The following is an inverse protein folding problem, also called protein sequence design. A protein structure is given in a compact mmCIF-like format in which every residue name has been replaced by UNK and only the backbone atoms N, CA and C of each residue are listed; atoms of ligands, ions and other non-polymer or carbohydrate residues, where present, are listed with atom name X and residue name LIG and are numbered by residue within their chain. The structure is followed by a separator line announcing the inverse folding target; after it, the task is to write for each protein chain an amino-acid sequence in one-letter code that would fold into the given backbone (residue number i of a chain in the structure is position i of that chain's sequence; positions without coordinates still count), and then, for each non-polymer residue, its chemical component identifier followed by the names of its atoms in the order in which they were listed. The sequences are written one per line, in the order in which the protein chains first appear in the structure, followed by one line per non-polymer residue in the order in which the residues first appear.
data_IF_137542421380
#
_entry.id   IF_137542421380
#
_cell.length_a   1.000
_cell.length_b   1.000
_cell.length_c   1.000
_cell.angle_alpha   90.00
_cell.angle_beta   90.00
_cell.angle_gamma   90.00
#
_symmetry.space_group_name_H-M   'P 1'
#
loop_
_entity.id
_entity.type
_entity.pdbx_description
1 polymer ?
#
# COMPACT_ATOMS: atom_id res chain seq x y z
N UNK A 1 24.69 -58.81 -23.69
CA UNK A 1 24.22 -57.79 -23.66
C UNK A 1 23.07 -57.73 -23.26
N UNK A 2 22.04 -57.38 -22.58
CA UNK A 2 20.46 -57.69 -21.68
C UNK A 2 19.18 -56.91 -22.82
N UNK A 3 18.58 -57.69 -23.77
CA UNK A 3 17.88 -57.44 -25.16
C UNK A 3 16.43 -56.81 -24.46
N UNK A 4 16.65 -56.76 -22.87
CA UNK A 4 15.17 -55.98 -21.93
C UNK A 4 15.89 -54.84 -21.79
N UNK A 5 16.70 -54.36 -21.83
CA UNK A 5 17.36 -53.12 -21.55
C UNK A 5 16.81 -51.64 -22.53
N UNK A 6 16.74 -51.83 -23.78
CA UNK A 6 16.25 -50.89 -24.67
C UNK A 6 14.88 -50.72 -24.77
N UNK A 7 13.83 -52.38 -24.18
CA UNK A 7 12.65 -51.65 -24.57
C UNK A 7 12.17 -51.29 -22.94
N UNK A 8 12.93 -51.66 -22.14
CA UNK A 8 12.14 -51.08 -20.96
C UNK A 8 12.66 -49.23 -20.90
N UNK A 9 13.28 -48.96 -21.46
CA UNK A 9 13.75 -47.54 -22.00
C UNK A 9 12.98 -46.66 -22.87
N UNK A 10 12.47 -47.45 -23.62
CA UNK A 10 11.54 -47.03 -25.24
C UNK A 10 10.00 -47.29 -24.01
N UNK A 11 9.94 -47.94 -22.92
CA UNK A 11 8.42 -48.14 -22.42
C UNK A 11 8.37 -46.88 -21.69
N UNK A 12 9.28 -46.26 -20.47
CA UNK A 12 9.86 -45.33 -19.98
C UNK A 12 9.63 -44.25 -20.65
N UNK A 13 9.87 -43.81 -22.04
CA UNK A 13 10.17 -42.52 -22.65
C UNK A 13 8.58 -42.46 -23.26
N UNK A 14 7.89 -43.35 -23.80
CA UNK A 14 6.30 -43.47 -24.06
C UNK A 14 5.52 -43.02 -22.75
N UNK A 15 5.62 -43.28 -21.30
CA UNK A 15 5.34 -43.06 -20.62
C UNK A 15 5.16 -41.75 -20.05
N UNK A 16 6.58 -41.19 -19.90
CA UNK A 16 7.29 -39.11 -20.06
C UNK A 16 6.15 -38.85 -21.04
N UNK A 17 6.37 -39.35 -22.35
CA UNK A 17 5.77 -38.50 -23.61
C UNK A 17 4.28 -37.75 -23.24
N UNK A 18 3.48 -39.08 -22.85
CA UNK A 18 2.10 -39.27 -22.49
C UNK A 18 2.03 -38.34 -21.20
N UNK A 19 2.77 -38.16 -20.44
CA UNK A 19 2.46 -36.52 -19.05
C UNK A 19 2.25 -35.75 -19.42
N UNK A 20 2.97 -34.90 -20.99
CA UNK A 20 3.04 -33.96 -21.32
C UNK A 20 1.42 -33.26 -21.61
N UNK A 21 0.44 -33.13 -21.07
CA UNK A 21 -0.62 -32.21 -20.99
C UNK A 21 -0.49 -30.63 -21.40
N UNK A 22 -1.02 -30.73 -22.57
CA UNK A 22 -1.45 -29.32 -22.93
C UNK A 22 -2.63 -28.56 -23.05
N UNK A 23 -3.88 -29.77 -22.87
CA UNK A 23 -5.52 -29.19 -23.39
C UNK A 23 -5.41 -27.99 -22.53
N UNK A 24 -6.59 -27.33 -22.75
CA UNK A 24 -6.66 -26.13 -21.83
C UNK A 24 -5.86 -25.25 -21.84
N UNK A 25 -4.42 -25.10 -21.61
CA UNK A 25 -3.66 -24.09 -20.86
C UNK A 25 -4.18 -22.81 -22.04
N UNK A 26 -4.03 -23.26 -23.39
CA UNK A 26 -4.78 -21.97 -24.18
C UNK A 26 -5.43 -21.98 -24.78
N UNK A 27 -6.45 -20.97 -24.05
CA UNK A 27 -8.16 -20.76 -24.54
C UNK A 27 -8.13 -20.13 -25.66
N UNK A 28 -9.01 -19.27 -26.58
CA UNK A 28 -9.66 -19.06 -28.20
C UNK A 28 -9.91 -17.47 -27.23
N UNK A 29 -8.85 -16.67 -26.28
CA UNK A 29 -9.29 -15.62 -25.70
C UNK A 29 -7.61 -14.83 -25.35
N UNK A 30 -7.67 -13.73 -25.59
CA UNK A 30 -6.83 -12.62 -25.54
C UNK A 30 -6.68 -12.55 -23.65
N UNK A 31 -5.44 -12.97 -23.07
CA UNK A 31 -4.83 -12.53 -21.55
C UNK A 31 -3.80 -11.49 -21.63
N UNK A 32 -3.95 -10.91 -20.36
CA UNK A 32 -3.92 -9.68 -20.12
C UNK A 32 -1.86 -9.49 -20.20
N UNK A 33 -2.28 -8.59 -20.97
CA UNK A 33 -0.50 -8.35 -21.37
C UNK A 33 0.03 -9.37 -22.42
N UNK A 34 -0.87 -9.84 -23.13
CA UNK A 34 -0.68 -10.99 -24.42
C UNK A 34 -0.82 -10.00 -25.68
N UNK A 35 -0.07 -10.28 -26.60
CA UNK A 35 0.47 -9.68 -27.93
C UNK A 35 -1.05 -10.29 -28.83
N UNK A 36 -1.52 -8.89 -29.22
CA UNK A 36 -2.58 -9.38 -30.28
C UNK A 36 -2.29 -8.59 -32.00
N UNK A 37 -2.25 -9.07 -33.11
CA UNK A 37 -2.26 -9.04 -34.20
C UNK A 37 -3.15 -7.98 -34.74
N UNK A 38 -4.82 -8.47 -34.06
CA UNK A 38 -5.46 -7.90 -34.63
C UNK A 38 -5.54 -6.14 -34.40
N UNK A 39 -5.04 -5.56 -33.56
CA UNK A 39 -4.76 -4.63 -33.25
C UNK A 39 -3.03 -3.58 -33.59
N UNK A 40 -3.18 -2.66 -34.17
CA UNK A 40 -1.85 -1.98 -34.63
C UNK A 40 -1.06 -1.58 -33.56
N UNK A 41 -1.64 -1.17 -32.53
CA UNK A 41 -0.04 -0.96 -31.30
C UNK A 41 -0.12 -2.53 -30.82
N UNK A 42 -0.42 -3.65 -31.37
CA UNK A 42 -0.41 -4.79 -30.45
C UNK A 42 -0.37 -5.30 -29.72
N UNK A 43 -1.42 -4.50 -28.49
CA UNK A 43 -2.12 -4.68 -27.51
C UNK A 43 -3.49 -5.98 -27.76
N UNK A 44 -3.26 -6.77 -26.66
CA UNK A 44 -4.16 -7.30 -26.38
C UNK A 44 -5.59 -6.76 -25.65
N UNK A 45 -5.04 -6.45 -24.36
CA UNK A 45 -5.57 -5.74 -23.57
C UNK A 45 -5.75 -3.96 -24.13
N UNK A 46 -7.06 -3.40 -24.04
CA UNK A 46 -7.43 -2.52 -24.27
C UNK A 46 -7.28 -1.00 -23.34
N UNK A 47 -7.42 -0.08 -23.54
CA UNK A 47 -7.32 0.97 -22.60
C UNK A 47 -8.32 1.54 -22.01
N UNK A 48 -9.19 1.62 -21.00
CA UNK A 48 -10.22 2.15 -21.29
C UNK A 48 -10.80 3.20 -21.89
N UNK A 49 -11.77 3.31 -22.51
CA UNK A 49 -12.41 4.90 -23.10
C UNK A 49 -12.21 5.70 -22.62
N UNK A 50 -11.27 6.82 -22.67
CA UNK A 50 -11.59 8.24 -22.38
C UNK A 50 -12.84 8.70 -21.59
N UNK A 51 -12.64 9.31 -20.22
CA UNK A 51 -14.20 9.39 -19.73
C UNK A 51 -15.20 8.16 -19.58
N UNK A 52 -14.98 7.18 -19.49
CA UNK A 52 -15.62 6.20 -19.07
C UNK A 52 -15.42 5.69 -17.58
N UNK A 53 -16.20 5.94 -17.07
CA UNK A 53 -16.52 5.28 -15.69
C UNK A 53 -17.11 4.06 -15.18
N UNK A 54 -16.01 3.28 -14.71
CA UNK A 54 -16.59 1.49 -14.06
C UNK A 54 -18.00 1.71 -13.54
N UNK A 55 -18.85 0.85 -13.32
CA UNK A 55 -20.31 0.88 -12.61
C UNK A 55 -19.40 0.85 -11.23
N UNK A 56 -19.78 2.01 -9.99
CA UNK A 56 -19.64 1.62 -8.72
C UNK A 56 -18.28 2.91 -8.86
N UNK A 57 -17.41 3.09 -9.71
CA UNK A 57 -16.32 3.64 -9.77
C UNK A 57 -16.47 4.90 -9.79
N UNK A 58 -17.20 5.81 -9.25
CA UNK A 58 -17.91 7.30 -9.49
C UNK A 58 -17.43 7.78 -7.80
N UNK A 59 -16.21 8.27 -8.41
CA UNK A 59 -15.45 9.00 -7.19
C UNK A 59 -15.94 10.02 -6.91
N UNK A 60 -17.26 10.71 -6.62
CA UNK A 60 -17.71 11.58 -6.63
C UNK A 60 -17.40 12.50 -5.19
N UNK A 61 -16.85 12.02 -3.97
CA UNK A 61 -15.99 12.52 -2.86
C UNK A 61 -14.90 12.55 -3.22
N UNK A 62 -14.87 14.14 -3.55
CA UNK A 62 -13.35 14.64 -3.73
C UNK A 62 -12.39 14.45 -1.67
N UNK A 63 -12.90 14.91 -0.73
CA UNK A 63 -12.05 14.87 0.25
C UNK A 63 -11.82 13.17 0.32
N UNK A 64 -12.83 12.04 0.03
CA UNK A 64 -12.26 10.79 0.57
C UNK A 64 -11.16 10.15 -0.68
N UNK A 65 -11.10 10.47 -1.73
CA UNK A 65 -10.70 9.81 -2.86
C UNK A 65 -9.35 10.58 -2.91
N UNK A 66 -9.40 12.26 -2.97
CA UNK A 66 -7.88 12.80 -3.12
C UNK A 66 -7.43 13.59 -1.86
N UNK A 67 -8.19 13.67 -0.81
CA UNK A 67 -8.00 14.15 0.27
C UNK A 67 -7.62 15.87 0.04
N UNK A 68 -8.45 16.10 -0.51
CA UNK A 68 -8.42 17.47 -1.02
C UNK A 68 -10.38 18.29 -0.80
N UNK A 69 -10.38 19.37 0.14
CA UNK A 69 -11.50 20.02 0.10
C UNK A 69 -10.82 21.62 -0.07
N UNK A 70 -12.00 22.04 -1.42
CA UNK A 70 -11.72 23.52 -2.01
C UNK A 70 -10.10 23.41 -2.26
N UNK A 71 -9.67 22.90 -2.91
CA UNK A 71 -8.36 23.02 -3.25
C UNK A 71 -7.50 22.62 -2.48
N UNK A 72 -7.58 22.65 -1.56
CA UNK A 72 -6.27 22.37 -0.08
C UNK A 72 -6.37 20.99 0.44
N UNK A 73 -5.33 20.56 0.71
CA UNK A 73 -5.20 19.34 1.43
C UNK A 73 -6.39 19.28 2.90
N UNK A 74 -6.56 18.26 3.08
CA UNK A 74 -7.93 18.43 4.29
C UNK A 74 -6.88 18.69 5.40
N UNK A 75 -7.93 19.33 6.10
CA UNK A 75 -7.26 19.37 7.28
C UNK A 75 -7.82 18.01 8.35
N UNK A 76 -9.08 17.36 7.75
CA UNK A 76 -9.89 16.87 8.88
C UNK A 76 -10.01 15.05 7.87
N UNK A 77 -10.59 13.93 8.44
CA UNK A 77 -10.63 12.95 8.07
C UNK A 77 -12.39 13.03 7.19
N UNK A 78 -12.38 12.03 6.11
CA UNK A 78 -13.71 11.97 5.40
C UNK A 78 -14.58 11.54 6.71
N UNK A 79 -14.41 10.64 7.55
CA UNK A 79 -15.31 9.83 8.43
C UNK A 79 -14.57 9.60 9.89
N UNK A 80 -15.53 9.39 10.75
CA UNK A 80 -14.69 9.35 12.29
C UNK A 80 -13.36 8.33 12.49
N UNK A 81 -12.47 8.91 13.13
CA UNK A 81 -11.63 7.52 13.17
C UNK A 81 -11.61 7.15 14.88
N UNK A 82 -11.97 6.21 14.59
CA UNK A 82 -12.55 5.02 15.72
C UNK A 82 -11.23 4.10 16.12
N UNK A 83 -10.96 3.58 16.90
CA UNK A 83 -9.91 2.54 17.85
C UNK A 83 -9.32 1.28 16.43
N UNK A 84 -10.72 1.00 15.76
CA UNK A 84 -10.93 0.10 14.66
C UNK A 84 -10.22 0.40 13.30
N UNK A 85 -10.23 1.91 13.12
CA UNK A 85 -9.54 2.54 11.90
C UNK A 85 -7.95 2.90 12.46
N UNK A 86 -7.82 3.41 13.35
CA UNK A 86 -6.16 2.75 13.67
C UNK A 86 -5.02 1.89 14.18
N UNK A 87 -6.24 1.16 14.41
CA UNK A 87 -5.65 -0.90 14.58
C UNK A 87 -5.29 -1.11 13.40
N UNK A 88 -6.45 -1.44 12.04
CA UNK A 88 -5.89 -1.39 10.85
C UNK A 88 -4.94 -0.57 10.10
N UNK A 89 -5.22 1.05 10.77
CA UNK A 89 -4.05 1.55 9.82
C UNK A 89 -2.52 0.92 9.87
N UNK A 90 -2.47 0.88 11.44
CA UNK A 90 -1.38 0.12 12.24
C UNK A 90 -0.56 -1.26 11.51
N UNK A 91 -1.74 -1.91 10.96
CA UNK A 91 -1.68 -3.33 9.92
C UNK A 91 -1.01 -2.84 8.79
N UNK A 92 -1.89 -1.79 7.97
CA UNK A 92 -1.06 -1.72 6.84
C UNK A 92 -0.10 -0.60 6.73
N UNK A 93 0.19 -0.55 7.85
CA UNK A 93 1.43 0.70 7.95
C UNK A 93 2.56 -0.05 8.15
N UNK A 94 2.32 -1.30 9.06
CA UNK A 94 3.35 -2.18 8.86
C UNK A 94 3.96 -2.64 7.69
N UNK A 95 3.07 -3.09 7.17
CA UNK A 95 2.98 -3.95 5.54
C UNK A 95 3.58 -3.00 4.70
N UNK A 96 2.95 -1.99 4.74
CA UNK A 96 3.87 -0.66 3.73
C UNK A 96 4.44 -0.05 3.72
N UNK A 97 4.14 0.54 5.15
CA UNK A 97 5.13 2.13 5.22
C UNK A 97 6.64 1.37 6.24
N UNK A 98 6.37 0.44 7.43
CA UNK A 98 7.40 0.34 8.13
C UNK A 98 8.33 0.08 7.56
N UNK A 99 8.81 -0.68 6.79
CA UNK A 99 10.09 -1.04 6.14
C UNK A 99 11.27 -0.16 5.75
N UNK A 100 10.24 1.34 5.00
CA UNK A 100 11.19 2.47 5.06
C UNK A 100 10.96 3.52 5.89
N UNK A 101 9.86 3.62 6.59
CA UNK A 101 9.58 4.52 7.50
C UNK A 101 10.03 4.14 9.03
N UNK A 102 10.41 3.40 9.71
CA UNK A 102 10.45 2.76 10.68
C UNK A 102 9.48 2.51 11.21
N UNK A 103 9.20 1.20 12.63
CA UNK A 103 8.23 1.45 13.40
C UNK A 103 7.34 2.29 13.90
N UNK A 104 8.63 3.51 14.60
CA UNK A 104 8.11 4.44 15.16
C UNK A 104 7.83 5.88 14.51
N UNK A 105 8.12 5.88 12.76
CA UNK A 105 7.83 6.95 11.88
C UNK A 105 9.04 7.28 12.06
N UNK A 106 10.49 7.42 12.58
CA UNK A 106 11.47 7.89 12.84
C UNK A 106 12.13 8.38 11.16
N UNK A 107 11.61 7.42 9.93
CA UNK A 107 11.85 7.02 8.96
C UNK A 107 13.86 6.44 9.17
N UNK A 108 13.96 5.53 9.97
CA UNK A 108 15.21 4.59 9.95
C UNK A 108 14.48 3.20 9.94
N UNK A 109 13.88 2.58 8.36
CA UNK A 109 13.06 1.72 9.03
C UNK A 109 14.30 0.23 7.74
N UNK A 110 13.95 -0.92 7.97
CA UNK A 110 14.85 -1.81 7.60
C UNK A 110 15.62 -2.01 5.64
N UNK A 111 15.30 -1.39 5.24
CA UNK A 111 15.62 -1.03 3.88
C UNK A 111 16.31 0.11 3.96
N UNK A 112 15.93 1.48 4.70
CA UNK A 112 17.37 2.35 4.79
C UNK A 112 18.18 2.25 5.72
N UNK A 113 18.58 0.85 6.56
CA UNK A 113 19.37 0.54 7.23
C UNK A 113 20.13 -0.67 6.34
N UNK A 114 19.88 -0.58 4.62
CA UNK A 114 20.57 -1.09 3.64
C UNK A 114 21.02 -0.59 2.75
N UNK A 115 20.61 0.41 2.67
CA UNK A 115 21.83 1.64 1.75
C UNK A 115 20.81 2.62 1.12
N UNK A 116 19.50 2.46 1.55
CA UNK A 116 18.06 3.19 1.06
C UNK A 116 18.38 4.81 1.04
N UNK A 117 17.75 5.75 1.11
CA UNK A 117 17.39 7.09 1.30
C UNK A 117 16.72 7.11 2.19
N UNK A 118 16.65 7.48 3.95
CA UNK A 118 16.09 7.80 4.91
C UNK A 118 15.11 8.78 4.20
N UNK A 119 13.77 8.53 4.55
CA UNK A 119 12.40 9.59 4.44
C UNK A 119 12.46 10.37 5.79
N UNK A 120 11.89 11.69 5.83
CA UNK A 120 11.96 12.77 6.69
C UNK A 120 10.79 11.56 8.00
N UNK A 121 11.71 11.99 9.32
CA UNK A 121 10.92 11.19 10.39
C UNK A 121 9.02 12.01 10.07
N UNK A 122 8.02 11.43 10.66
CA UNK A 122 6.88 11.89 11.23
C UNK A 122 6.57 13.15 12.27
N UNK A 123 7.96 12.85 12.94
CA UNK A 123 8.20 13.67 14.27
C UNK A 123 8.80 15.18 14.06
N UNK A 124 9.20 15.46 12.98
CA UNK A 124 9.47 16.56 12.65
C UNK A 124 8.24 17.80 12.48
N UNK A 125 8.17 19.00 12.93
CA UNK A 125 7.71 20.56 13.02
C UNK A 125 6.77 20.29 11.60
N UNK A 126 7.71 20.24 10.54
CA UNK A 126 6.68 20.46 9.29
C UNK A 126 6.05 19.62 9.10
N UNK A 127 5.81 18.11 9.07
CA UNK A 127 5.34 16.64 9.16
C UNK A 127 4.12 16.95 10.39
N UNK A 128 4.46 17.46 11.42
CA UNK A 128 3.27 17.39 12.42
C UNK A 128 2.36 18.10 12.69
N UNK A 129 2.39 19.45 11.80
CA UNK A 129 1.75 20.48 11.46
C UNK A 129 0.95 20.33 10.12
N UNK A 130 1.58 19.29 9.47
CA UNK A 130 0.80 19.43 7.99
C UNK A 130 -0.60 18.45 7.87
N UNK A 131 -1.88 18.72 7.03
CA UNK A 131 -2.98 18.18 7.58
C UNK A 131 -2.66 16.99 6.85
N UNK A 132 -4.19 16.29 7.49
CA UNK A 132 -4.16 15.06 6.97
C UNK A 132 -4.23 14.35 5.59
N UNK A 133 -4.84 15.19 5.14
CA UNK A 133 -4.90 15.03 3.39
C UNK A 133 -3.49 15.20 2.81
N UNK A 134 -2.54 16.20 3.53
CA UNK A 134 -1.02 15.74 2.86
C UNK A 134 -0.64 14.66 2.65
N UNK A 135 -0.56 13.92 3.93
CA UNK A 135 -0.54 12.60 4.12
C UNK A 135 -0.77 11.23 2.98
N UNK A 136 -2.29 11.58 3.00
CA UNK A 136 -2.74 11.09 2.01
C UNK A 136 -2.56 11.10 0.47
N UNK A 137 -2.44 12.42 0.36
CA UNK A 137 -1.73 12.60 -1.20
C UNK A 137 -0.60 12.15 -1.59
N UNK A 138 -0.16 12.18 -0.81
CA UNK A 138 1.49 11.62 -0.43
C UNK A 138 1.48 9.97 -0.67
N UNK A 139 0.64 9.66 0.17
CA UNK A 139 0.40 7.61 -0.33
C UNK A 139 -0.10 7.60 -1.31
N UNK A 140 -1.05 8.43 -1.95
CA UNK A 140 -1.94 8.34 -3.01
C UNK A 140 -1.12 8.23 -4.62
N UNK A 141 -0.30 9.59 -4.55
CA UNK A 141 0.48 10.14 -5.65
C UNK A 141 2.24 9.61 -5.54
N UNK A 142 2.48 9.38 -4.34
CA UNK A 142 3.94 8.91 -3.95
C UNK A 142 4.53 10.84 -4.05
N UNK A 143 5.67 11.10 -3.79
CA UNK A 143 6.23 11.91 -3.48
C UNK A 143 8.14 12.18 -3.60
N UNK A 144 8.36 12.47 -4.56
CA UNK A 144 10.49 12.68 -4.22
C UNK A 144 10.22 11.31 -5.01
N UNK A 145 11.36 10.49 -4.43
CA UNK A 145 11.43 9.06 -3.80
C UNK A 145 10.51 8.18 -3.82
N UNK A 146 9.31 8.86 -2.96
CA UNK A 146 8.30 7.54 -2.74
C UNK A 146 7.39 7.86 -4.15
N UNK A 147 7.38 6.04 -4.16
CA UNK A 147 6.50 5.97 -5.12
C UNK A 147 4.87 6.28 -5.18
N UNK A 148 3.98 6.41 -5.61
CA UNK A 148 2.61 5.87 -5.42
C UNK A 148 2.37 4.53 -4.97
N UNK A 149 1.29 4.71 -3.52
CA UNK A 149 0.45 2.92 -3.52
C UNK A 149 -1.06 3.23 -3.74
N UNK A 150 -1.33 3.76 -5.08
CA UNK A 150 -2.84 3.96 -5.79
C UNK A 150 -3.29 2.87 -6.00
N UNK A 151 -2.50 1.93 -6.52
CA UNK A 151 -3.14 0.67 -6.91
C UNK A 151 -2.54 -0.50 -5.97
N UNK A 152 -1.93 -0.19 -4.79
CA UNK A 152 -2.10 -1.39 -4.05
C UNK A 152 -2.79 -1.31 -2.51
N UNK A 153 -2.79 0.05 -1.97
CA UNK A 153 -3.24 0.88 -1.30
C UNK A 153 -4.95 0.94 -1.16
N UNK A 154 -6.13 0.50 -0.84
CA UNK A 154 -7.59 0.68 -1.14
C UNK A 154 -7.64 2.38 -0.53
N UNK A 155 -8.40 3.42 -0.75
CA UNK A 155 -8.84 4.43 -0.44
C UNK A 155 -8.94 4.72 1.40
N UNK A 156 -9.96 3.66 1.94
CA UNK A 156 -9.76 3.79 3.19
C UNK A 156 -9.20 3.55 4.33
N UNK A 157 -8.08 2.30 3.65
CA UNK A 157 -6.89 1.88 3.88
C UNK A 157 -5.48 2.85 4.11
N UNK A 158 -5.94 3.75 3.15
CA UNK A 158 -4.79 4.92 2.82
C UNK A 158 -5.46 6.04 4.32
N UNK A 159 -6.79 5.91 4.37
CA UNK A 159 -6.99 7.20 5.73
C UNK A 159 -6.31 6.44 6.75
N UNK A 160 -6.88 5.28 6.80
CA UNK A 160 -6.47 4.37 7.91
C UNK A 160 -5.12 4.64 8.59
N UNK A 161 -4.24 4.15 7.44
CA UNK A 161 -2.66 4.63 7.23
C UNK A 161 -2.21 5.97 8.10
N UNK A 162 -3.12 7.34 7.38
CA UNK A 162 -2.94 8.58 7.98
C UNK A 162 -3.58 8.69 9.54
N UNK A 163 -4.29 8.13 9.82
CA UNK A 163 -4.96 7.66 11.56
C UNK A 163 -3.84 7.57 12.23
N UNK A 164 -3.47 6.06 11.80
CA UNK A 164 -1.91 5.93 12.57
C UNK A 164 -1.01 5.99 12.45
N UNK A 165 -0.29 7.13 11.59
CA UNK A 165 0.75 8.43 11.81
C UNK A 165 0.45 9.28 12.61
N UNK A 166 -1.21 9.56 12.81
CA UNK A 166 -1.43 10.54 14.10
C UNK A 166 -1.07 9.99 14.92
N UNK A 167 -1.44 9.32 15.27
CA UNK A 167 -1.60 8.34 16.63
C UNK A 167 0.15 8.17 16.81
N UNK A 168 0.87 8.06 15.82
CA UNK A 168 2.63 7.67 16.34
C UNK A 168 2.83 9.23 16.44
N UNK A 169 2.66 9.98 15.55
CA UNK A 169 2.50 11.77 16.05
C UNK A 169 2.60 11.74 17.53
N UNK A 170 1.39 11.83 18.09
CA UNK A 170 1.15 12.03 19.18
C UNK A 170 1.66 10.67 20.73
N UNK A 171 2.02 10.26 19.95
CA UNK A 171 2.73 9.14 21.22
C UNK A 171 4.16 9.43 21.63
N UNK A 172 4.49 10.09 20.71
CA UNK A 172 5.96 10.79 21.10
C UNK A 172 5.91 12.60 21.46
N UNK A 173 5.01 12.85 21.51
CA UNK A 173 4.80 14.44 21.99
C UNK A 173 3.44 14.85 22.30
N UNK A 174 2.36 14.28 22.96
CA UNK A 174 1.32 14.55 23.24
C UNK A 174 1.51 15.70 24.04
N UNK A 175 0.73 16.59 24.14
CA UNK A 175 0.78 17.93 24.94
C UNK A 175 0.04 16.90 26.22
N UNK A 176 0.24 17.62 28.15
CA UNK A 176 0.47 17.31 29.13
C UNK A 176 -1.26 17.36 29.01
N UNK A 177 -1.95 18.71 28.87
CA UNK A 177 -2.95 19.28 29.02
C UNK A 177 -4.29 18.20 28.03
N UNK A 178 -3.47 17.58 27.11
CA UNK A 178 -4.37 16.13 26.35
C UNK A 178 -4.17 15.05 26.76
N UNK A 179 -3.41 14.86 27.79
CA UNK A 179 -3.57 13.04 28.49
C UNK A 179 -4.79 13.42 29.78
N UNK A 180 -5.19 12.08 29.85
CA UNK A 180 -6.40 11.86 31.03
C UNK A 180 -5.42 12.22 32.38
N UNK A 181 -6.12 13.01 33.50
CA UNK A 181 -5.63 13.25 34.70
C UNK A 181 -4.66 12.17 35.34
N UNK A 182 -4.93 10.89 34.98
CA UNK A 182 -4.30 10.08 35.73
C UNK A 182 -3.01 9.55 35.37
N UNK A 183 -2.54 9.89 33.79
CA UNK A 183 -1.39 10.07 33.29
C UNK A 183 -0.78 11.21 33.73
N UNK A 184 -1.26 12.35 33.57
CA UNK A 184 -0.31 13.45 33.93
C UNK A 184 0.24 13.62 35.70
N UNK A 185 -1.15 12.82 36.74
CA UNK A 185 -0.82 12.35 37.87
C UNK A 185 0.67 11.86 38.32
N UNK A 186 0.64 10.68 37.50
CA UNK A 186 1.99 9.40 37.06
C UNK A 186 3.29 10.32 36.62
N UNK A 187 3.03 10.74 35.52
CA UNK A 187 4.10 11.70 35.18
C UNK A 187 4.75 12.51 35.78
N UNK A 188 4.00 13.36 36.37
CA UNK A 188 4.63 14.32 37.41
C UNK A 188 4.81 13.60 38.95
N UNK A 189 4.55 12.09 38.95
CA UNK A 189 4.88 11.84 39.73
C UNK A 189 6.91 11.38 39.84
N UNK A 190 6.90 10.76 38.55
CA UNK A 190 8.39 10.45 37.74
C UNK A 190 9.01 11.71 37.73
N UNK A 191 8.62 13.20 37.83
CA UNK A 191 9.74 14.02 37.90
C UNK A 191 9.80 14.54 36.16
N UNK A 192 8.53 14.54 35.14
CA UNK A 192 8.19 14.61 34.11
C UNK A 192 7.35 15.87 34.16
N UNK A 193 8.09 17.28 33.86
CA UNK A 193 7.32 18.83 33.80
C UNK A 193 6.92 18.78 32.08
#
# INVERSE_FOLDING_TARGET
MNKKLPVLAAGLALVLAAGCRQDMHDGPYVERFEKSDFFSDGRGSRLPVAGAVAYGDLRADAHLYTGYVNGEPAAEFPFPVTREVVERGRTRFNIFCQPCHGAIGDGYGSIVQRGFQQPPSYHINRLRNAPAGHFYNVIANGYGRMYSFNDRIQVNDRWAIVAYIRALQLSQAAPLNELPEGVVAELRAEGIQ
#
